data_IF_474520932493
#
_entry.id   IF_474520932493
#
_cell.length_a   1.000
_cell.length_b   1.000
_cell.length_c   1.000
_cell.angle_alpha   90.00
_cell.angle_beta   90.00
_cell.angle_gamma   90.00
#
_symmetry.space_group_name_H-M   'P 1'
#
loop_
_entity.id
_entity.type
_entity.pdbx_description
1 polymer ?
#
# COMPACT_ATOMS: atom_id res chain seq x y z
N UNK A 1 -23.51 -47.47 17.24
CA UNK A 1 -21.83 -47.00 16.75
C UNK A 1 -21.75 -46.28 16.36
N UNK A 2 -20.67 -45.21 16.79
CA UNK A 2 -20.45 -43.96 16.35
C UNK A 2 -20.02 -43.90 15.17
N UNK A 3 -19.99 -42.71 14.15
CA UNK A 3 -19.31 -42.61 12.86
C UNK A 3 -19.95 -40.91 12.75
N UNK A 4 -19.19 -40.20 13.55
CA UNK A 4 -18.81 -38.36 13.86
C UNK A 4 -18.06 -38.35 12.13
N UNK A 5 -19.38 -37.83 11.38
CA UNK A 5 -18.94 -37.01 10.07
C UNK A 5 -18.10 -35.58 10.35
N UNK A 6 -17.16 -35.63 10.50
CA UNK A 6 -15.96 -34.28 10.66
C UNK A 6 -16.39 -33.74 9.46
N UNK A 7 -17.16 -32.50 8.77
CA UNK A 7 -17.20 -31.56 8.51
C UNK A 7 -15.94 -30.64 8.95
N UNK A 8 -14.58 -31.13 7.44
CA UNK A 8 -13.49 -30.67 7.34
C UNK A 8 -14.62 -29.36 6.81
N UNK A 9 -14.46 -28.05 7.45
CA UNK A 9 -14.33 -26.64 7.37
C UNK A 9 -12.75 -25.77 6.66
N UNK A 10 -13.07 -26.43 4.84
CA UNK A 10 -11.93 -25.74 4.34
C UNK A 10 -12.18 -23.87 4.25
N UNK A 11 -11.29 -23.46 5.81
CA UNK A 11 -11.31 -22.28 5.60
C UNK A 11 -10.57 -21.63 4.20
N UNK A 12 -10.85 -21.33 3.69
CA UNK A 12 -10.19 -20.24 2.49
C UNK A 12 -10.32 -19.45 2.99
N UNK A 13 -8.99 -19.06 3.50
CA UNK A 13 -8.08 -17.95 3.52
C UNK A 13 -8.18 -16.64 2.34
N UNK A 14 -9.46 -16.05 2.10
CA UNK A 14 -9.44 -15.05 1.15
C UNK A 14 -8.34 -14.16 0.90
N UNK A 15 -7.28 -14.09 0.02
CA UNK A 15 -5.74 -13.68 0.31
C UNK A 15 -7.41 -12.05 -0.37
N UNK A 16 -7.17 -11.53 0.95
CA UNK A 16 -7.86 -9.69 0.71
C UNK A 16 -6.96 -9.22 0.02
N UNK A 17 -7.66 -8.73 -1.66
CA UNK A 17 -6.49 -8.04 -2.60
C UNK A 17 -6.47 -6.56 -1.74
N UNK A 18 -5.17 -5.89 -2.03
CA UNK A 18 -5.02 -4.86 -2.01
C UNK A 18 -6.76 -3.49 -2.21
N UNK A 19 -7.08 -3.15 -1.19
CA UNK A 19 -8.43 -2.63 -1.60
C UNK A 19 -7.52 -1.05 -2.38
N UNK A 20 -8.61 -0.43 -3.54
CA UNK A 20 -8.40 0.41 -4.18
C UNK A 20 -8.21 1.56 -3.68
N UNK A 21 -7.09 2.44 -3.89
CA UNK A 21 -7.10 3.52 -2.97
C UNK A 21 -8.02 4.93 -3.68
N UNK A 22 -8.81 5.66 -2.80
CA UNK A 22 -9.98 6.30 -2.88
C UNK A 22 -9.63 7.88 -4.16
N UNK A 23 -10.67 8.04 -4.78
CA UNK A 23 -10.07 9.26 -5.86
C UNK A 23 -9.97 10.29 -4.81
N UNK A 24 -10.52 10.52 -3.95
CA UNK A 24 -10.25 12.16 -3.27
C UNK A 24 -8.59 11.90 -2.25
N UNK A 25 -8.42 10.82 -1.69
CA UNK A 25 -7.39 10.77 -1.00
C UNK A 25 -6.22 10.37 -2.01
N UNK A 26 -6.04 9.96 -3.55
CA UNK A 26 -5.36 9.93 -4.28
C UNK A 26 -5.02 11.60 -4.98
N UNK A 27 -5.82 12.43 -4.93
CA UNK A 27 -6.17 13.65 -5.37
C UNK A 27 -5.57 14.68 -4.09
N UNK A 28 -5.58 14.48 -2.85
CA UNK A 28 -5.02 14.83 -1.79
C UNK A 28 -3.24 14.63 -1.79
N UNK A 29 -3.21 13.78 -1.96
CA UNK A 29 -1.60 13.42 -2.07
C UNK A 29 -1.27 14.02 -3.24
N UNK A 30 -1.75 13.50 -4.35
CA UNK A 30 -1.24 14.36 -5.36
C UNK A 30 -1.01 15.94 -5.07
N UNK A 31 -2.00 16.66 -4.34
CA UNK A 31 -1.79 18.17 -4.27
C UNK A 31 -0.55 18.52 -3.17
N UNK A 32 0.11 16.82 -2.16
CA UNK A 32 1.06 17.49 -1.75
C UNK A 32 2.66 17.90 -2.27
N UNK A 33 3.00 18.99 -1.41
CA UNK A 33 4.48 18.94 -1.85
C UNK A 33 5.52 17.86 -1.14
N UNK A 34 6.62 17.55 -2.56
CA UNK A 34 7.61 16.48 -2.44
C UNK A 34 8.04 16.10 -0.93
N UNK A 35 8.59 17.61 0.03
CA UNK A 35 8.98 17.35 1.14
C UNK A 35 8.06 17.08 2.16
N UNK A 36 7.15 17.27 2.12
CA UNK A 36 5.89 16.73 3.14
C UNK A 36 5.70 15.27 2.93
N UNK A 37 5.88 14.25 2.04
CA UNK A 37 5.87 12.83 1.70
C UNK A 37 6.75 12.29 2.17
N UNK A 38 6.26 11.09 3.19
CA UNK A 38 7.01 10.43 4.29
C UNK A 38 8.37 9.57 3.41
N UNK A 39 9.90 9.60 3.76
CA UNK A 39 10.68 9.02 2.87
C UNK A 39 10.87 7.39 3.73
N UNK A 40 11.24 6.77 3.13
CA UNK A 40 11.39 5.06 3.35
C UNK A 40 12.55 4.93 2.58
N UNK A 41 13.78 5.24 2.95
CA UNK A 41 14.53 4.61 2.16
C UNK A 41 14.78 3.05 1.55
N UNK A 42 14.79 2.00 2.57
CA UNK A 42 14.34 0.96 2.50
C UNK A 42 13.21 0.50 1.54
N UNK A 43 12.05 0.82 1.99
CA UNK A 43 11.18 0.65 0.86
C UNK A 43 10.87 1.49 -0.40
N UNK A 44 11.69 2.67 -0.98
CA UNK A 44 12.30 2.72 -2.20
C UNK A 44 13.13 2.44 -2.71
N UNK A 45 14.14 1.74 -1.70
CA UNK A 45 15.60 1.12 -2.40
C UNK A 45 14.63 -0.71 -2.96
N UNK A 46 14.33 -1.00 -2.15
CA UNK A 46 13.43 -2.27 -2.63
C UNK A 46 12.71 -2.06 -4.03
N UNK A 47 11.84 -0.87 -3.96
CA UNK A 47 10.74 -0.37 -5.15
C UNK A 47 11.77 0.17 -5.62
N UNK A 48 12.28 0.54 -6.17
CA UNK A 48 12.91 1.67 -7.00
C UNK A 48 14.85 1.33 -7.00
N UNK A 49 14.82 0.44 -7.42
CA UNK A 49 16.45 -0.52 -7.51
C UNK A 49 17.27 0.58 -8.33
N UNK A 50 18.29 0.90 -8.03
CA UNK A 50 19.40 1.43 -9.13
C UNK A 50 19.38 0.97 -9.90
N UNK A 51 19.59 -0.37 -10.12
CA UNK A 51 19.51 -1.17 -11.47
C UNK A 51 18.83 -1.18 -12.51
N UNK A 52 17.31 -1.32 -11.76
CA UNK A 52 16.37 -0.94 -12.75
C UNK A 52 15.91 0.42 -13.67
N UNK A 53 16.55 1.65 -13.29
CA UNK A 53 16.32 2.09 -13.97
C UNK A 53 17.74 2.84 -14.41
N UNK A 54 17.87 3.31 -16.03
CA UNK A 54 18.94 3.93 -16.89
C UNK A 54 19.04 5.30 -16.31
N UNK A 55 18.50 6.28 -15.53
CA UNK A 55 18.91 7.52 -15.62
C UNK A 55 18.08 7.57 -13.85
N UNK A 56 19.16 8.77 -13.33
CA UNK A 56 18.88 9.08 -11.63
C UNK A 56 17.28 9.60 -11.93
N UNK A 57 17.03 10.71 -12.98
CA UNK A 57 15.71 11.17 -12.80
C UNK A 57 14.57 10.22 -12.57
N UNK A 58 14.35 8.79 -13.52
CA UNK A 58 13.87 8.33 -14.29
C UNK A 58 13.31 7.43 -12.76
N UNK A 59 14.53 7.06 -11.83
CA UNK A 59 14.65 6.43 -10.17
C UNK A 59 13.63 7.54 -9.65
N UNK A 60 14.30 8.88 -9.55
CA UNK A 60 13.32 9.65 -8.34
C UNK A 60 12.27 9.97 -8.71
N UNK A 61 11.64 9.88 -10.09
CA UNK A 61 10.09 9.33 -9.87
C UNK A 61 9.80 8.42 -9.27
N UNK A 62 9.99 7.17 -9.85
CA UNK A 62 9.68 6.44 -9.07
C UNK A 62 9.68 6.10 -7.50
N UNK A 63 10.80 6.75 -7.14
CA UNK A 63 10.71 7.06 -5.85
C UNK A 63 9.74 7.94 -5.40
N UNK A 64 8.98 9.28 -5.62
CA UNK A 64 7.99 10.06 -5.72
C UNK A 64 6.56 9.34 -5.90
N UNK A 65 6.13 8.69 -6.99
CA UNK A 65 4.84 7.33 -6.77
C UNK A 65 5.08 6.75 -5.63
N UNK A 66 5.80 6.08 -5.37
CA UNK A 66 6.13 5.03 -4.06
C UNK A 66 5.90 5.91 -2.67
N UNK A 67 6.34 7.36 -2.42
CA UNK A 67 5.90 8.25 -1.42
C UNK A 67 4.35 8.53 -1.57
N UNK A 68 3.72 8.90 -2.59
CA UNK A 68 2.50 8.81 -2.29
C UNK A 68 1.80 8.13 -2.27
N UNK A 69 1.98 6.82 -2.62
CA UNK A 69 1.37 5.67 -2.72
C UNK A 69 1.31 4.70 -1.28
N UNK A 70 2.64 4.99 -0.74
CA UNK A 70 2.85 5.05 0.87
C UNK A 70 1.74 6.05 1.72
N UNK A 71 1.69 7.52 1.58
CA UNK A 71 0.90 8.66 2.11
C UNK A 71 -0.37 8.45 2.07
N UNK A 72 -0.71 7.80 0.65
CA UNK A 72 -2.22 7.20 0.35
C UNK A 72 -2.78 6.44 1.20
N UNK A 73 -2.10 5.06 1.43
CA UNK A 73 -2.29 4.32 2.42
C UNK A 73 -2.36 4.19 3.60
N UNK A 74 -1.39 5.73 4.11
CA UNK A 74 -1.44 5.98 5.78
C UNK A 74 -2.95 6.63 5.78
N UNK A 75 -2.85 7.85 4.97
CA UNK A 75 -4.37 8.46 5.35
C UNK A 75 -5.59 7.62 5.40
N UNK A 76 -5.74 6.11 4.43
CA UNK A 76 -6.74 5.84 3.74
C UNK A 76 -6.85 4.84 5.56
N UNK A 77 -5.21 4.17 6.06
CA UNK A 77 -5.98 3.59 7.17
C UNK A 77 -6.20 4.64 8.28
N UNK A 78 -5.48 5.34 8.30
CA UNK A 78 -6.11 6.64 9.66
C UNK A 78 -7.56 6.68 9.42
N UNK A 79 -8.62 6.92 7.98
CA UNK A 79 -9.51 7.53 8.43
C UNK A 79 -10.32 5.70 8.66
N UNK A 80 -9.88 4.92 8.06
CA UNK A 80 -10.56 3.47 8.53
C UNK A 80 -10.67 3.59 9.89
N UNK A 81 -9.43 3.56 10.54
CA UNK A 81 -9.12 3.38 12.34
C UNK A 81 -9.69 4.58 13.27
N UNK A 82 -9.91 5.79 12.68
CA UNK A 82 -11.20 6.48 13.47
C UNK A 82 -12.69 6.18 13.11
N UNK A 83 -13.10 5.13 12.36
CA UNK A 83 -14.10 4.74 11.95
C UNK A 83 -14.59 3.31 12.67
N UNK A 84 -13.76 3.26 13.72
CA UNK A 84 -13.99 1.78 14.58
C UNK A 84 -15.24 2.68 15.57
N UNK A 85 -16.17 1.79 15.53
CA UNK A 85 -17.35 2.01 16.35
C UNK A 85 -17.20 1.43 17.78
#
# INVERSE_FOLDING_TARGET
MKKSLLLAALILSACAAPRPIPPEIKAKVQAMPQENLPVYASIEQQRCPKSRYPSLETRLDCKHEVRRELAARRIMRELNAGQKP
#
